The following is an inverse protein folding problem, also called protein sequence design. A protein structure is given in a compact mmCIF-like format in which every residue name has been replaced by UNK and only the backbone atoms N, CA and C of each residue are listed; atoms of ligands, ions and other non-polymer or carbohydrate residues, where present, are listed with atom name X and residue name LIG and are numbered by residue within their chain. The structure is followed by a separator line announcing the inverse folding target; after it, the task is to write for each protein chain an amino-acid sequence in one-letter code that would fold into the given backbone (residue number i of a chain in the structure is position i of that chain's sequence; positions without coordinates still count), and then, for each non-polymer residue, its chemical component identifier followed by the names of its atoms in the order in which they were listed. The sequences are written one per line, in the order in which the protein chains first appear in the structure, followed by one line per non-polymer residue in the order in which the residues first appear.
data_IF_624134911651
#
_entry.id   IF_624134911651
#
_cell.length_a   1.000
_cell.length_b   1.000
_cell.length_c   1.000
_cell.angle_alpha   90.00
_cell.angle_beta   90.00
_cell.angle_gamma   90.00
#
_symmetry.space_group_name_H-M   'P 1'
#
loop_
_entity.id
_entity.type
_entity.pdbx_description
1 polymer ?
#
# COMPACT_ATOMS: atom_id res chain seq x y z
N UNK A 1 3.52 -26.61 -15.50
CA UNK A 1 3.07 -25.23 -15.45
C UNK A 1 4.65 -24.38 -15.86
N UNK A 2 4.52 -23.48 -16.67
CA UNK A 2 4.90 -22.38 -16.57
C UNK A 2 5.44 -21.97 -15.39
N UNK A 3 6.34 -21.36 -15.53
CA UNK A 3 6.66 -20.43 -14.33
C UNK A 3 6.28 -18.93 -14.50
N UNK A 4 5.46 -18.38 -13.89
CA UNK A 4 5.04 -17.34 -13.54
C UNK A 4 6.28 -16.58 -13.10
N UNK A 5 6.93 -15.69 -13.95
CA UNK A 5 8.11 -14.90 -13.82
C UNK A 5 7.47 -13.15 -12.98
N UNK A 6 8.17 -13.23 -12.03
CA UNK A 6 7.43 -11.97 -11.43
C UNK A 6 8.20 -10.79 -11.95
N UNK A 7 7.27 -9.46 -12.49
CA UNK A 7 8.21 -8.33 -12.48
C UNK A 7 8.65 -7.45 -11.63
N UNK A 8 9.53 -7.29 -11.23
CA UNK A 8 10.36 -6.47 -10.41
C UNK A 8 9.99 -4.63 -10.58
N UNK A 9 9.26 -4.61 -9.49
CA UNK A 9 9.29 -2.66 -9.83
C UNK A 9 10.76 -1.96 -10.20
N UNK A 10 10.74 -1.84 -11.40
CA UNK A 10 11.95 -0.36 -11.57
C UNK A 10 12.48 0.43 -10.81
N UNK A 11 14.20 0.71 -10.26
CA UNK A 11 14.55 1.48 -9.09
C UNK A 11 14.09 2.81 -9.34
N UNK A 12 13.50 3.23 -10.81
CA UNK A 12 13.60 4.66 -11.24
C UNK A 12 12.25 5.03 -10.81
N UNK A 13 11.33 4.45 -10.33
CA UNK A 13 9.54 4.28 -9.82
C UNK A 13 9.70 4.32 -8.34
N UNK A 14 10.71 3.83 -7.57
CA UNK A 14 10.32 4.19 -5.83
C UNK A 14 10.49 5.59 -5.67
N UNK A 15 11.37 6.32 -5.85
CA UNK A 15 12.25 7.60 -5.66
C UNK A 15 10.11 8.51 -5.47
N UNK A 16 9.16 8.23 -6.62
CA UNK A 16 8.08 8.84 -6.59
C UNK A 16 6.66 8.27 -5.97
N UNK A 17 6.86 6.95 -5.47
CA UNK A 17 6.03 6.11 -4.82
C UNK A 17 5.40 6.42 -3.47
N UNK A 18 4.40 6.79 -3.66
CA UNK A 18 3.77 7.29 -2.22
C UNK A 18 4.06 6.51 -1.04
N UNK A 19 4.08 4.61 -1.29
CA UNK A 19 4.51 3.75 -0.17
C UNK A 19 5.34 2.84 -0.86
N UNK A 20 6.49 2.36 -0.22
CA UNK A 20 6.91 0.95 -0.33
C UNK A 20 6.10 -0.41 0.06
N UNK A 21 7.01 -1.51 0.14
CA UNK A 21 6.13 -2.77 0.40
C UNK A 21 5.74 -2.32 2.01
N UNK A 22 6.65 -2.28 2.44
CA UNK A 22 6.82 -2.41 4.47
C UNK A 22 5.22 -1.43 4.37
N UNK A 23 4.95 -0.35 3.80
CA UNK A 23 4.13 0.38 4.39
C UNK A 23 2.49 -0.09 3.80
N UNK A 24 3.13 -0.51 2.50
CA UNK A 24 1.61 -0.83 1.57
C UNK A 24 1.20 -2.67 2.71
N UNK A 25 2.21 -2.93 3.33
CA UNK A 25 1.66 -3.94 3.64
C UNK A 25 1.01 -3.68 5.20
N UNK A 26 1.45 -2.97 6.03
CA UNK A 26 1.19 -2.38 7.54
C UNK A 26 -0.32 -1.47 7.10
N UNK A 27 -0.24 -0.89 6.35
CA UNK A 27 -1.72 -0.28 5.93
C UNK A 27 -2.91 -1.15 5.15
N UNK A 28 -2.57 -2.03 4.24
CA UNK A 28 -3.43 -3.21 4.06
C UNK A 28 -3.91 -4.23 5.60
N UNK A 29 -2.93 -4.14 6.11
CA UNK A 29 -3.16 -5.12 7.51
C UNK A 29 -4.08 -4.12 8.30
N UNK A 30 -3.77 -3.17 8.22
CA UNK A 30 -4.80 -2.47 9.52
C UNK A 30 -6.12 -2.04 8.86
N UNK A 31 -6.35 -2.13 7.57
CA UNK A 31 -7.45 -1.79 6.78
C UNK A 31 -8.63 -2.94 6.78
N UNK A 32 -8.15 -4.11 6.97
CA UNK A 32 -9.00 -5.61 7.43
C UNK A 32 -9.14 -5.37 8.27
N UNK A 33 -8.19 -5.48 9.61
CA UNK A 33 -8.35 -6.19 11.00
C UNK A 33 -9.06 -4.64 12.22
N UNK A 34 -9.37 -3.11 11.28
CA UNK A 34 -9.60 -1.96 12.30
C UNK A 34 -10.54 -0.87 10.87
N UNK A 35 -11.25 -1.05 9.97
CA UNK A 35 -11.71 -0.56 9.28
C UNK A 35 -11.99 0.67 9.67
N UNK A 36 -13.02 0.79 10.44
CA UNK A 36 -13.57 1.83 10.92
C UNK A 36 -12.55 3.19 11.72
N UNK A 37 -11.49 2.50 11.99
CA UNK A 37 -10.49 3.58 12.33
C UNK A 37 -9.80 3.84 11.23
N UNK A 38 -9.05 3.17 10.70
CA UNK A 38 -8.51 3.50 9.60
C UNK A 38 -8.87 3.96 8.25
N UNK A 39 -10.16 3.82 7.84
CA UNK A 39 -10.91 4.79 6.66
C UNK A 39 -11.44 6.05 7.46
N UNK A 40 -11.79 6.54 8.39
CA UNK A 40 -12.17 7.67 9.27
C UNK A 40 -10.57 8.05 9.30
N UNK A 41 -9.96 7.64 9.43
CA UNK A 41 -8.69 8.38 9.62
C UNK A 41 -7.83 8.81 8.53
N UNK A 42 -7.73 7.96 7.27
CA UNK A 42 -7.92 8.37 5.80
C UNK A 42 -8.66 9.36 5.44
N UNK A 43 -10.09 9.25 5.38
CA UNK A 43 -10.79 10.42 5.21
C UNK A 43 -10.67 11.83 5.43
N UNK A 44 -10.56 11.92 6.81
CA UNK A 44 -9.45 12.93 7.44
C UNK A 44 -8.50 13.77 7.35
N UNK A 45 -7.62 12.82 6.74
CA UNK A 45 -6.25 13.26 6.39
C UNK A 45 -6.06 13.80 4.94
N UNK A 46 -7.31 13.05 3.56
CA UNK A 46 -7.32 13.50 2.30
C UNK A 46 -8.47 13.99 1.31
N UNK A 47 -9.54 14.24 2.32
CA UNK A 47 -10.60 14.11 1.51
C UNK A 47 -11.53 15.65 2.39
N UNK A 48 -10.85 16.17 3.11
CA UNK A 48 -11.35 17.07 4.60
C UNK A 48 -11.26 18.62 3.46
#
# INVERSE_FOLDING_TARGET
MAAIEKFHIPEERLGGAHLDEARYLELYRRSIESPEEFWSQQAREFLA
#
